data_IF_471439054140
#
_entry.id   IF_471439054140
#
_cell.length_a   1.000
_cell.length_b   1.000
_cell.length_c   1.000
_cell.angle_alpha   90.00
_cell.angle_beta   90.00
_cell.angle_gamma   90.00
#
_symmetry.space_group_name_H-M   'P 1'
#
loop_
_entity.id
_entity.type
_entity.pdbx_description
1 polymer ?
#
# COMPACT_ATOMS: atom_id res chain seq x y z
N UNK A 1 -12.17 14.34 -7.62
CA UNK A 1 -13.13 13.34 -7.27
C UNK A 1 -14.80 13.59 -7.43
N UNK A 2 -15.55 12.69 -8.30
CA UNK A 2 -16.63 12.80 -8.19
C UNK A 2 -17.28 12.20 -7.29
N UNK A 3 -18.18 12.86 -6.33
CA UNK A 3 -18.61 12.10 -5.39
C UNK A 3 -19.79 10.91 -6.03
N UNK A 4 -19.56 9.94 -5.07
CA UNK A 4 -20.24 8.58 -5.34
C UNK A 4 -21.53 8.97 -5.02
N UNK A 5 -21.92 9.84 -3.83
CA UNK A 5 -23.34 10.09 -3.55
C UNK A 5 -24.73 10.78 -4.64
N UNK A 6 -25.37 10.67 -4.73
CA UNK A 6 -26.48 11.37 -5.39
C UNK A 6 -26.41 12.68 -4.99
N UNK A 7 -27.26 13.46 -5.67
CA UNK A 7 -27.41 14.78 -5.52
C UNK A 7 -28.28 15.40 -4.60
N UNK A 8 -29.18 14.73 -4.04
CA UNK A 8 -30.45 14.88 -2.92
C UNK A 8 -29.61 14.31 -1.81
N UNK A 9 -28.32 14.17 -1.57
CA UNK A 9 -27.53 13.59 -0.10
C UNK A 9 -27.79 14.69 0.82
N UNK A 10 -28.06 14.36 2.05
CA UNK A 10 -27.53 14.98 2.97
C UNK A 10 -26.52 15.66 3.67
N UNK A 11 -26.38 17.05 4.36
CA UNK A 11 -24.86 17.38 5.01
C UNK A 11 -24.20 16.30 5.58
N UNK A 12 -24.93 15.19 6.39
CA UNK A 12 -24.42 14.08 7.12
C UNK A 12 -23.72 13.24 6.02
N UNK A 13 -24.36 12.70 5.22
CA UNK A 13 -23.83 11.29 4.37
C UNK A 13 -22.74 12.45 3.44
N UNK A 14 -22.49 13.43 3.06
CA UNK A 14 -21.26 14.14 2.49
C UNK A 14 -20.27 14.06 3.35
N UNK A 15 -20.66 14.41 4.59
CA UNK A 15 -19.29 14.23 5.54
C UNK A 15 -18.81 12.98 6.06
N UNK A 16 -19.69 11.94 6.03
CA UNK A 16 -19.34 10.52 5.88
C UNK A 16 -18.22 10.27 4.89
N UNK A 17 -19.03 10.38 3.22
CA UNK A 17 -18.64 10.51 2.17
C UNK A 17 -17.02 10.69 2.44
N UNK A 18 -16.61 12.30 2.96
CA UNK A 18 -15.39 12.73 3.11
C UNK A 18 -14.57 12.09 3.85
N UNK A 19 -14.86 11.76 5.00
CA UNK A 19 -14.03 10.59 5.94
C UNK A 19 -13.48 9.45 5.62
N UNK A 20 -14.55 8.49 4.61
CA UNK A 20 -14.49 7.26 4.16
C UNK A 20 -13.52 7.30 2.53
N UNK A 21 -12.92 8.25 2.50
CA UNK A 21 -11.97 8.19 0.91
C UNK A 21 -10.93 7.87 1.45
N UNK A 22 -10.74 6.99 2.24
CA UNK A 22 -9.36 6.28 2.46
C UNK A 22 -8.90 5.25 2.02
N UNK A 23 -7.79 5.50 0.43
CA UNK A 23 -7.38 4.44 -0.31
C UNK A 23 -6.58 3.39 0.22
N UNK A 24 -7.27 2.56 1.08
CA UNK A 24 -6.53 1.24 1.19
C UNK A 24 -5.89 -0.12 0.06
N UNK A 25 -6.35 0.55 -1.16
CA UNK A 25 -6.01 -0.39 -2.17
C UNK A 25 -4.64 0.16 -2.54
N UNK A 26 -3.68 1.19 -2.59
CA UNK A 26 -2.54 1.82 -2.77
C UNK A 26 -1.61 1.25 -1.94
N UNK A 27 -1.93 0.94 -0.80
CA UNK A 27 -1.15 0.28 0.65
C UNK A 27 -0.28 -0.81 -0.33
N UNK A 28 -1.30 -1.57 -0.53
CA UNK A 28 -1.00 -3.17 -0.60
C UNK A 28 -0.27 -3.24 -1.83
N UNK A 29 -0.57 -2.65 -2.91
CA UNK A 29 0.11 -2.86 -4.26
C UNK A 29 1.60 -1.87 -4.25
N UNK A 30 2.08 -1.22 -3.07
CA UNK A 30 3.08 -0.49 -2.85
C UNK A 30 4.21 -1.70 -2.31
N UNK A 31 3.07 -2.55 -0.73
CA UNK A 31 3.77 -3.68 -0.62
C UNK A 31 4.36 -4.36 -1.13
N UNK A 32 3.56 -4.98 -2.14
CA UNK A 32 4.04 -6.37 -3.15
C UNK A 32 5.02 -5.97 -4.21
N UNK A 33 5.56 -4.54 -4.31
CA UNK A 33 6.17 -4.05 -5.27
C UNK A 33 7.66 -3.82 -4.18
N UNK A 34 8.92 -4.56 -5.25
CA UNK A 34 10.22 -4.65 -4.29
C UNK A 34 10.54 -2.96 -4.48
N UNK A 35 10.46 -2.58 -6.07
CA UNK A 35 11.07 -0.97 -6.04
C UNK A 35 10.48 0.16 -5.28
N UNK A 36 8.78 -0.22 -4.44
CA UNK A 36 8.07 1.07 -3.59
C UNK A 36 7.94 0.58 -2.15
N UNK A 37 8.35 -0.68 -1.77
CA UNK A 37 7.91 -1.44 -0.59
C UNK A 37 8.82 -0.68 0.25
N UNK A 38 8.79 -0.60 1.77
CA UNK A 38 9.38 -0.36 2.31
C UNK A 38 10.44 -0.85 2.89
N UNK A 39 11.47 -0.31 3.25
CA UNK A 39 13.10 -0.86 3.63
C UNK A 39 12.98 -2.36 4.68
N UNK A 40 12.11 -2.07 5.66
CA UNK A 40 12.12 -2.97 6.74
C UNK A 40 10.81 -3.95 6.16
N UNK A 41 9.71 -3.94 5.50
CA UNK A 41 9.38 -5.08 4.94
C UNK A 41 9.84 -5.90 4.05
N UNK A 42 10.90 -5.19 3.54
CA UNK A 42 11.35 -6.23 2.42
C UNK A 42 11.90 -7.47 2.43
N UNK A 43 12.09 -7.89 3.66
CA UNK A 43 12.41 -9.31 4.42
C UNK A 43 11.55 -10.41 4.45
N UNK A 44 9.89 -9.61 4.11
CA UNK A 44 8.59 -10.58 4.33
C UNK A 44 8.45 -10.49 2.97
N UNK A 45 8.14 -9.86 2.50
CA UNK A 45 8.48 -10.05 0.97
C UNK A 45 9.51 -11.01 0.22
N UNK A 46 10.34 -11.03 0.58
CA UNK A 46 11.92 -12.13 -0.16
C UNK A 46 11.22 -13.02 0.89
N UNK A 47 10.55 -13.55 1.46
CA UNK A 47 10.02 -14.63 2.15
C UNK A 47 8.69 -14.82 1.19
N UNK A 48 7.66 -13.97 1.49
CA UNK A 48 6.79 -14.57 0.25
C UNK A 48 7.11 -15.17 -0.82
N UNK A 49 8.32 -14.96 -1.75
CA UNK A 49 8.63 -14.99 -3.01
C UNK A 49 9.66 -16.30 -2.67
N UNK A 50 9.39 -17.06 -1.40
CA UNK A 50 10.50 -18.35 -1.44
C UNK A 50 12.22 -17.61 -1.61
N UNK A 51 13.06 -16.67 -1.48
CA UNK A 51 14.08 -16.39 -1.68
C UNK A 51 15.02 -16.89 -0.51
N UNK A 52 15.44 -17.67 -1.03
CA UNK A 52 16.98 -18.64 0.14
C UNK A 52 17.56 -18.68 0.95
N UNK A 53 17.88 -17.08 0.32
CA UNK A 53 19.69 -16.41 1.17
C UNK A 53 19.10 -14.76 1.25
N UNK A 54 18.91 -14.68 2.74
CA UNK A 54 18.49 -13.00 3.29
C UNK A 54 19.33 -12.95 3.88
N UNK A 55 20.47 -11.37 3.55
CA UNK A 55 21.23 -10.95 4.29
C UNK A 55 20.86 -9.39 4.67
N UNK A 56 20.31 -8.94 6.40
CA UNK A 56 20.03 -7.59 6.35
C UNK A 56 21.00 -6.91 6.32
N UNK A 57 22.30 -7.21 5.92
CA UNK A 57 23.38 -6.08 5.59
C UNK A 57 23.11 -5.81 4.64
N UNK A 58 22.88 -6.68 3.45
CA UNK A 58 22.48 -6.20 1.81
C UNK A 58 22.47 -4.90 1.87
N UNK A 59 22.68 -3.81 0.53
CA UNK A 59 22.43 -3.00 0.33
C UNK A 59 21.09 -2.91 -0.27
N UNK A 60 19.95 -1.97 -0.36
CA UNK A 60 18.58 -1.83 -0.98
C UNK A 60 18.80 -1.92 -2.38
N UNK A 61 19.38 -1.77 -3.22
CA UNK A 61 19.65 -2.29 -4.58
C UNK A 61 19.73 -3.87 -4.55
N UNK A 62 20.58 -4.73 -4.01
CA UNK A 62 20.63 -5.89 -4.34
C UNK A 62 18.94 -6.68 -3.84
N UNK A 63 18.73 -5.66 -2.38
CA UNK A 63 17.65 -6.39 -0.95
C UNK A 63 15.98 -6.14 -2.33
N UNK A 64 16.75 -5.41 -3.68
CA UNK A 64 15.20 -5.34 -4.41
C UNK A 64 15.63 -6.01 -5.83
N UNK A 65 16.38 -6.54 -5.93
CA UNK A 65 16.51 -7.27 -7.29
C UNK A 65 16.16 -8.75 -7.21
#
# INVERSE_FOLDING_TARGET
MSSLLPINSSALERGLEAVNTKDTASILRTLYNPDTCPAHLLSQLAWAWSVDRWDPTWSESVKRS
#
